data_IF_672162377860
#
_entry.id   IF_672162377860
#
_cell.length_a   1.000
_cell.length_b   1.000
_cell.length_c   1.000
_cell.angle_alpha   90.00
_cell.angle_beta   90.00
_cell.angle_gamma   90.00
#
_symmetry.space_group_name_H-M   'P 1'
#
loop_
_entity.id
_entity.type
_entity.pdbx_description
1 polymer ?
#
# COMPACT_ATOMS: atom_id res chain seq x y z
N UNK A 1 -6.95 3.41 22.89
CA UNK A 1 -7.84 4.14 22.92
C UNK A 1 -8.39 4.53 24.22
N UNK A 2 -8.36 3.19 24.52
CA UNK A 2 -9.78 3.29 26.21
C UNK A 2 -10.60 4.28 26.73
N UNK A 3 -9.80 5.06 27.39
CA UNK A 3 -9.52 6.37 27.84
C UNK A 3 -10.83 6.84 26.97
N UNK A 4 -11.03 7.00 25.58
CA UNK A 4 -11.70 8.04 25.03
C UNK A 4 -13.41 6.74 25.21
N UNK A 5 -13.31 5.93 25.57
CA UNK A 5 -15.11 5.78 25.96
C UNK A 5 -16.01 6.72 26.52
N UNK A 6 -15.02 7.24 26.99
CA UNK A 6 -15.99 8.01 28.29
C UNK A 6 -15.14 9.68 28.09
N UNK A 7 -13.47 9.79 27.64
CA UNK A 7 -13.15 10.76 27.51
C UNK A 7 -13.20 11.69 26.18
N UNK A 8 -13.22 13.20 25.92
CA UNK A 8 -12.56 13.60 24.27
C UNK A 8 -11.52 13.26 23.89
N UNK A 9 -10.67 12.99 25.03
CA UNK A 9 -9.01 13.19 24.74
C UNK A 9 -8.45 12.16 25.36
N UNK A 10 -7.50 11.33 24.29
CA UNK A 10 -6.45 10.54 24.63
C UNK A 10 -5.40 10.55 25.40
N UNK A 11 -5.06 9.82 26.47
CA UNK A 11 -3.53 9.57 27.45
C UNK A 11 -2.72 9.43 26.47
N UNK A 12 -1.21 10.39 27.16
CA UNK A 12 -0.24 10.31 26.35
C UNK A 12 0.53 9.07 26.10
N UNK A 13 -0.22 7.93 27.22
CA UNK A 13 0.11 6.73 27.05
C UNK A 13 -0.63 6.13 25.53
N UNK A 14 -1.58 6.17 25.50
CA UNK A 14 -2.51 6.04 24.70
C UNK A 14 -1.91 6.77 23.16
N UNK A 15 -1.47 7.74 23.32
CA UNK A 15 -1.16 8.14 21.85
C UNK A 15 -0.07 7.75 21.77
N UNK A 16 1.43 7.92 22.29
CA UNK A 16 2.19 6.52 22.16
C UNK A 16 2.00 5.11 21.56
N UNK A 17 1.58 4.90 22.34
CA UNK A 17 1.13 3.23 22.05
C UNK A 17 0.79 3.30 20.50
N UNK A 18 -0.61 4.13 19.98
CA UNK A 18 -0.62 4.10 18.55
C UNK A 18 0.41 4.44 18.23
N UNK A 19 1.09 5.50 17.69
CA UNK A 19 2.69 5.78 17.65
C UNK A 19 3.19 4.72 17.27
N UNK A 20 4.03 4.18 18.38
CA UNK A 20 4.96 3.32 18.26
C UNK A 20 4.66 1.60 17.61
N UNK A 21 2.97 1.58 17.45
CA UNK A 21 2.83 0.70 16.23
C UNK A 21 2.62 0.92 15.28
N UNK A 22 2.72 2.08 14.90
CA UNK A 22 3.09 2.60 13.11
C UNK A 22 4.68 2.44 13.16
N UNK A 23 5.44 3.23 13.82
CA UNK A 23 7.19 2.72 13.51
C UNK A 23 7.45 1.74 13.54
N UNK A 24 6.91 0.78 14.72
CA UNK A 24 7.28 -0.54 14.58
C UNK A 24 6.44 -1.53 13.31
N UNK A 25 5.57 -0.76 12.23
CA UNK A 25 5.47 -1.53 11.10
C UNK A 25 3.74 -2.09 11.02
N UNK A 26 3.22 -1.73 11.92
CA UNK A 26 1.80 -1.99 11.75
C UNK A 26 0.81 -1.88 10.39
N UNK A 27 0.54 -3.08 9.77
CA UNK A 27 -0.30 -2.64 8.44
C UNK A 27 -1.73 -1.60 8.30
N UNK A 28 -2.29 -1.78 10.10
CA UNK A 28 -3.05 -1.45 10.11
C UNK A 28 -3.31 -1.61 12.27
N UNK A 29 -4.25 -0.73 12.19
CA UNK A 29 -5.08 -0.32 13.81
C UNK A 29 -6.40 -0.30 13.93
N UNK A 30 -6.59 -0.89 15.14
CA UNK A 30 -8.32 -1.24 15.49
C UNK A 30 -8.50 -0.52 16.87
N UNK A 31 -10.14 -0.34 16.65
CA UNK A 31 -10.58 0.11 17.92
C UNK A 31 -11.87 -0.50 18.03
N UNK A 32 -12.26 -0.51 18.95
CA UNK A 32 -13.33 -2.00 19.72
C UNK A 32 -14.40 -1.23 20.30
N UNK A 33 -14.39 -0.88 22.32
CA UNK A 33 -15.11 -0.37 22.43
C UNK A 33 -15.25 0.89 22.42
N UNK A 34 -14.58 1.38 22.17
CA UNK A 34 -14.32 3.20 21.98
C UNK A 34 -15.02 3.25 20.86
N UNK A 35 -15.73 2.80 19.85
CA UNK A 35 -16.42 3.26 18.53
C UNK A 35 -17.66 2.42 19.12
N UNK A 36 -17.71 1.09 19.27
CA UNK A 36 -18.99 0.52 19.50
C UNK A 36 -20.06 0.69 20.60
N UNK A 37 -19.27 0.72 21.73
CA UNK A 37 -20.26 1.52 23.24
C UNK A 37 -19.40 2.84 23.40
N UNK A 38 -18.26 3.43 23.32
CA UNK A 38 -17.68 4.78 23.46
C UNK A 38 -18.68 6.05 23.68
N UNK A 39 -18.49 7.25 23.98
CA UNK A 39 -19.61 8.17 23.81
C UNK A 39 -18.94 9.13 22.93
N UNK A 40 -18.08 8.90 22.10
CA UNK A 40 -17.22 9.54 21.12
C UNK A 40 -16.21 8.99 20.03
N UNK A 41 -17.36 8.19 19.49
CA UNK A 41 -16.58 7.23 18.61
C UNK A 41 -15.88 8.04 17.35
N UNK A 42 -16.50 9.41 17.08
CA UNK A 42 -15.94 10.42 15.89
C UNK A 42 -15.13 10.97 16.14
N UNK A 43 -14.45 11.19 17.40
CA UNK A 43 -13.43 11.90 18.15
C UNK A 43 -12.34 10.70 18.25
N UNK A 44 -12.51 9.76 18.14
CA UNK A 44 -11.75 8.68 18.69
C UNK A 44 -11.34 8.32 17.29
N UNK A 45 -11.45 8.51 16.07
CA UNK A 45 -11.63 8.24 14.48
C UNK A 45 -10.61 9.47 14.44
N UNK A 46 -11.33 10.60 14.59
CA UNK A 46 -10.16 11.35 13.68
C UNK A 46 -8.99 11.62 15.18
N UNK A 47 -8.72 11.26 16.21
CA UNK A 47 -7.81 11.55 17.24
C UNK A 47 -6.56 10.17 16.75
N UNK A 48 -7.44 8.96 16.06
CA UNK A 48 -6.54 7.71 15.66
C UNK A 48 -5.97 8.64 14.19
N UNK A 49 -6.59 8.81 13.50
CA UNK A 49 -6.22 9.49 12.13
C UNK A 49 -5.01 10.79 12.05
N UNK A 50 -5.14 11.40 13.26
CA UNK A 50 -3.97 12.46 13.44
C UNK A 50 -2.76 11.85 13.71
N UNK A 51 -2.95 10.91 14.95
CA UNK A 51 -1.60 10.59 15.29
C UNK A 51 -1.18 9.38 14.22
N UNK A 52 -1.93 9.02 13.51
CA UNK A 52 -1.04 7.98 12.32
C UNK A 52 -0.42 8.93 10.97
N UNK A 53 -0.97 9.92 10.83
CA UNK A 53 -0.69 11.02 9.61
C UNK A 53 0.47 11.36 10.07
N UNK A 54 0.89 11.94 11.64
CA UNK A 54 1.60 12.57 12.06
C UNK A 54 3.01 11.86 11.86
N UNK A 55 2.81 10.47 12.49
CA UNK A 55 3.71 9.31 12.57
C UNK A 55 4.55 9.01 10.48
N UNK A 56 3.58 8.98 10.03
CA UNK A 56 3.29 8.43 8.20
C UNK A 56 4.42 9.62 7.79
N UNK A 57 4.35 11.25 8.31
CA UNK A 57 4.92 12.05 7.67
C UNK A 57 6.22 12.48 8.68
N UNK A 58 6.17 11.67 9.10
CA UNK A 58 8.02 11.50 9.98
C UNK A 58 8.97 10.73 9.60
N UNK A 59 10.14 10.68 9.61
CA UNK A 59 10.88 9.96 8.97
C UNK A 59 11.35 8.51 10.14
N UNK A 60 10.43 8.38 11.17
CA UNK A 60 10.60 7.55 12.18
C UNK A 60 9.91 6.41 11.85
N UNK A 61 9.43 5.89 10.42
CA UNK A 61 9.07 4.62 10.40
C UNK A 61 10.17 3.72 9.84
N UNK A 62 10.67 3.10 10.68
CA UNK A 62 11.43 1.54 10.48
C UNK A 62 11.64 1.03 9.24
N UNK A 63 11.65 1.02 7.76
CA UNK A 63 12.01 0.40 6.39
C UNK A 63 12.94 -0.82 6.78
N UNK A 64 13.17 -1.59 5.56
CA UNK A 64 14.33 -2.07 5.30
C UNK A 64 14.83 -1.03 4.63
N UNK A 65 16.62 -1.46 5.16
CA UNK A 65 17.65 -0.30 4.15
C UNK A 65 17.81 -1.27 3.16
N UNK A 66 18.19 -2.85 3.40
CA UNK A 66 19.18 -3.22 2.21
C UNK A 66 18.18 -4.01 1.82
N UNK A 67 18.55 -4.17 0.19
CA UNK A 67 18.26 -5.42 -0.58
C UNK A 67 18.22 -6.71 -0.78
N UNK A 68 17.14 -7.41 -1.05
CA UNK A 68 16.89 -8.55 -0.90
C UNK A 68 17.81 -9.60 -0.95
N UNK A 69 19.13 -10.29 -0.40
CA UNK A 69 19.83 -11.07 -0.60
C UNK A 69 19.97 -12.42 -0.33
N UNK A 70 18.50 -13.38 0.27
CA UNK A 70 19.04 -14.27 -0.10
C UNK A 70 17.84 -14.59 -1.33
N UNK A 71 18.81 -15.93 -1.79
CA UNK A 71 18.14 -16.28 -3.37
C UNK A 71 17.30 -17.74 -3.42
N UNK A 72 16.07 -17.03 -2.94
CA UNK A 72 14.93 -18.00 -3.31
C UNK A 72 14.53 -18.35 -4.36
N UNK A 73 13.06 -19.46 -4.78
CA UNK A 73 12.25 -19.19 -5.60
C UNK A 73 11.57 -18.22 -6.13
N UNK A 74 11.26 -16.69 -5.04
CA UNK A 74 10.63 -15.32 -5.65
C UNK A 74 11.68 -14.60 -5.19
N UNK A 75 12.98 -14.92 -5.29
CA UNK A 75 14.09 -13.75 -5.37
C UNK A 75 14.14 -12.61 -6.39
N UNK A 76 13.47 -12.65 -7.36
CA UNK A 76 13.21 -12.12 -8.84
C UNK A 76 11.87 -10.86 -8.42
N UNK A 77 10.60 -11.10 -8.00
CA UNK A 77 9.93 -10.57 -7.78
C UNK A 77 10.37 -9.54 -6.40
N UNK A 78 10.57 -10.07 -5.08
CA UNK A 78 11.22 -9.35 -4.39
C UNK A 78 12.37 -8.13 -4.41
N UNK A 79 13.48 -8.51 -5.46
CA UNK A 79 14.40 -7.63 -5.66
C UNK A 79 13.40 -6.26 -6.80
N UNK A 80 12.70 -7.21 -7.65
CA UNK A 80 11.81 -5.77 -8.68
C UNK A 80 10.97 -5.40 -7.53
N UNK A 81 10.12 -5.52 -6.39
CA UNK A 81 9.67 -4.77 -5.55
C UNK A 81 10.28 -3.63 -4.81
N UNK A 82 11.46 -4.62 -4.05
CA UNK A 82 12.65 -3.28 -3.73
C UNK A 82 12.28 -2.31 -4.94
N UNK A 83 13.16 -2.86 -6.00
CA UNK A 83 13.89 -1.84 -7.04
C UNK A 83 13.24 -0.46 -7.42
N UNK A 84 11.55 -0.96 -7.83
CA UNK A 84 9.97 -0.44 -7.81
C UNK A 84 10.07 0.68 -5.98
N UNK A 85 10.34 0.21 -5.81
CA UNK A 85 10.11 1.17 -4.30
C UNK A 85 10.98 2.30 -4.46
N UNK A 86 12.20 1.72 -4.67
CA UNK A 86 13.31 2.89 -4.76
C UNK A 86 13.54 3.66 -6.08
N UNK A 87 12.83 3.15 -6.58
CA UNK A 87 12.93 3.62 -8.20
C UNK A 87 11.37 5.12 -8.03
N UNK A 88 10.36 4.34 -7.43
CA UNK A 88 9.72 6.18 -7.34
C UNK A 88 9.86 6.85 -6.43
N UNK A 89 10.44 6.63 -5.41
CA UNK A 89 11.14 7.49 -4.15
C UNK A 89 12.07 8.12 -5.58
N UNK A 90 13.04 7.79 -6.20
CA UNK A 90 13.81 9.00 -6.72
C UNK A 90 13.21 9.44 -8.04
N UNK A 91 12.22 9.07 -8.63
CA UNK A 91 11.44 10.04 -9.93
C UNK A 91 10.34 10.61 -9.19
N UNK A 92 10.16 10.51 -7.70
CA UNK A 92 8.97 10.71 -7.09
C UNK A 92 7.44 10.20 -7.59
N UNK A 93 7.41 8.87 -7.93
CA UNK A 93 6.44 8.78 -8.95
C UNK A 93 5.53 8.88 -7.90
N UNK A 94 4.24 9.26 -8.69
CA UNK A 94 2.36 9.01 -7.78
C UNK A 94 2.26 7.79 -7.32
N UNK A 95 2.20 6.53 -8.05
CA UNK A 95 1.92 5.70 -7.64
C UNK A 95 2.85 4.11 -8.49
N UNK A 96 2.75 3.34 -7.65
CA UNK A 96 3.47 1.80 -8.05
C UNK A 96 1.74 1.17 -8.59
N UNK A 97 1.83 0.40 -9.40
CA UNK A 97 0.79 -0.15 -10.13
C UNK A 97 1.33 -1.36 -10.14
N UNK A 98 0.73 -2.71 -9.80
CA UNK A 98 1.09 -3.72 -10.11
C UNK A 98 -0.60 -4.71 -10.06
N UNK A 99 -0.31 -5.87 -11.27
CA UNK A 99 -1.34 -7.01 -11.37
C UNK A 99 -0.96 -8.10 -10.37
N UNK A 100 -1.49 -8.86 -9.73
CA UNK A 100 -1.02 -9.78 -8.99
C UNK A 100 -2.73 -10.52 -8.75
N UNK A 101 -2.44 -12.21 -9.23
CA UNK A 101 -3.04 -12.70 -8.57
C UNK A 101 -3.63 -13.34 -7.02
N UNK A 102 -2.41 -13.50 -6.16
CA UNK A 102 -2.61 -14.39 -4.96
C UNK A 102 -2.16 -12.88 -4.34
N UNK A 103 -2.24 -11.41 -4.52
CA UNK A 103 -1.63 -10.58 -3.30
C UNK A 103 -0.08 -10.54 -3.02
N UNK A 104 0.67 -11.47 -3.40
CA UNK A 104 2.11 -11.44 -3.01
C UNK A 104 2.85 -10.46 -3.49
N UNK A 105 2.49 -9.80 -4.47
CA UNK A 105 3.66 -8.44 -4.96
C UNK A 105 2.94 -7.14 -4.19
N UNK A 106 2.07 -7.00 -3.73
CA UNK A 106 1.68 -5.95 -2.85
C UNK A 106 2.25 -6.24 -1.50
N UNK A 107 2.14 -7.27 -1.08
CA UNK A 107 2.45 -7.48 0.69
C UNK A 107 3.79 -7.12 0.46
N UNK A 108 4.77 -7.70 -0.77
CA UNK A 108 6.00 -6.84 -0.83
C UNK A 108 6.71 -5.85 -1.43
N UNK A 109 6.06 -4.86 -1.84
CA UNK A 109 5.63 -3.50 -1.78
C UNK A 109 5.38 -2.72 -0.75
N UNK A 110 4.10 -3.22 -0.25
CA UNK A 110 4.01 -2.50 1.04
C UNK A 110 4.94 -2.75 2.23
N UNK A 111 5.96 -3.58 2.23
CA UNK A 111 6.56 -3.41 3.54
C UNK A 111 8.16 -2.75 2.95
N UNK A 112 7.91 -2.02 2.41
CA UNK A 112 9.21 -1.22 1.75
C UNK A 112 7.97 0.39 2.28
N UNK A 113 7.37 0.56 2.45
CA UNK A 113 6.47 1.65 2.95
C UNK A 113 6.94 2.82 2.27
N UNK A 114 6.46 2.68 0.79
CA UNK A 114 6.93 3.86 -0.14
C UNK A 114 6.13 4.34 0.06
N UNK A 115 6.19 5.72 -0.65
CA UNK A 115 5.78 7.58 -0.55
C UNK A 115 4.66 7.34 -1.50
N UNK A 116 4.72 6.68 -2.34
CA UNK A 116 3.77 6.29 -3.76
C UNK A 116 2.32 5.76 -3.13
N UNK A 117 1.54 5.84 -3.77
CA UNK A 117 0.32 5.20 -3.95
C UNK A 117 0.54 3.82 -4.83
N UNK A 118 0.01 2.63 -3.55
CA UNK A 118 0.17 1.37 -4.03
C UNK A 118 -1.16 0.80 -4.75
N UNK A 119 -0.86 0.72 -6.19
CA UNK A 119 -2.88 0.55 -6.87
C UNK A 119 -2.29 -0.68 -7.02
N UNK A 120 -3.17 -1.72 -6.76
CA UNK A 120 -3.62 -3.21 -6.82
C UNK A 120 -4.11 -3.78 -7.76
N UNK A 121 -4.22 -4.27 -8.68
CA UNK A 121 -5.06 -4.56 -10.02
C UNK A 121 -5.47 -6.30 -9.62
N UNK A 122 -6.15 -7.19 -9.61
CA UNK A 122 -7.02 -8.62 -9.78
C UNK A 122 -7.63 -8.59 -10.09
N UNK A 123 -8.37 -9.95 -10.39
CA UNK A 123 -9.49 -10.99 -10.82
C UNK A 123 -9.68 -11.41 -9.80
N UNK A 124 -9.26 -11.86 -9.11
CA UNK A 124 -9.00 -12.17 -7.50
C UNK A 124 -10.15 -11.92 -6.48
N UNK A 125 -11.21 -11.63 -6.23
CA UNK A 125 -12.42 -11.45 -5.25
C UNK A 125 -11.61 -11.52 -3.89
N UNK A 126 -11.26 -12.62 -3.72
CA UNK A 126 -11.18 -13.11 -2.04
C UNK A 126 -10.09 -11.84 -1.68
N UNK A 127 -9.08 -11.58 -2.28
CA UNK A 127 -7.86 -10.97 -1.96
C UNK A 127 -7.94 -9.30 -1.92
N UNK A 128 -9.04 -8.69 -2.58
CA UNK A 128 -9.38 -7.63 -2.74
C UNK A 128 -9.71 -7.21 -1.55
N UNK A 129 -10.49 -7.85 -0.24
CA UNK A 129 -10.89 -7.24 1.19
C UNK A 129 -9.73 -7.35 1.77
N UNK A 130 -9.23 -8.51 1.77
CA UNK A 130 -7.58 -8.93 2.72
C UNK A 130 -7.00 -8.12 2.38
N UNK A 131 -6.44 -7.37 0.98
CA UNK A 131 -5.13 -6.22 0.48
C UNK A 131 -5.72 -4.77 1.27
N UNK A 132 -6.81 -4.71 1.53
CA UNK A 132 -7.43 -2.91 2.41
C UNK A 132 -6.46 -3.44 3.60
N UNK A 133 -6.22 -4.63 4.00
CA UNK A 133 -5.45 -4.47 5.67
C UNK A 133 -3.95 -4.59 5.40
N UNK A 134 -3.64 -3.97 4.05
CA UNK A 134 -2.08 -4.10 3.92
C UNK A 134 -1.85 -2.42 4.08
N UNK A 135 -0.69 -1.64 4.70
CA UNK A 135 -0.12 -0.63 4.59
C UNK A 135 -0.18 0.01 2.84
N UNK A 136 -0.83 1.05 2.76
CA UNK A 136 -0.77 2.30 1.75
C UNK A 136 -1.31 1.18 0.71
N UNK A 137 -1.83 0.28 0.42
CA UNK A 137 -2.59 -0.74 -0.43
C UNK A 137 -3.82 -0.22 -0.64
N UNK A 138 -4.06 0.27 -2.55
CA UNK A 138 -5.54 -0.03 -2.70
C UNK A 138 -5.88 -0.96 -3.67
N UNK A 139 -6.69 -1.56 -3.58
CA UNK A 139 -6.81 -2.60 -4.74
C UNK A 139 -8.46 -2.90 -5.17
N UNK A 140 -8.46 -2.91 -6.99
CA UNK A 140 -9.72 -2.77 -7.91
C UNK A 140 -9.29 -4.14 -8.40
N UNK A 141 -10.82 -4.39 -8.54
CA UNK A 141 -10.96 -5.37 -9.53
C UNK A 141 -10.52 -4.99 -10.92
N UNK A 142 -9.85 -6.24 -11.46
CA UNK A 142 -9.71 -6.13 -12.91
C UNK A 142 -9.22 -7.40 -13.46
N UNK A 143 -9.88 -8.01 -14.36
CA UNK A 143 -10.32 -9.25 -15.21
C UNK A 143 -10.30 -9.32 -16.68
N UNK A 144 -9.38 -8.09 -17.20
CA UNK A 144 -9.14 -7.88 -18.83
C UNK A 144 -8.04 -7.85 -19.00
N UNK A 145 -7.54 -9.25 -19.28
CA UNK A 145 -6.18 -9.28 -19.68
C UNK A 145 -5.95 -9.22 -21.01
N UNK A 146 -5.32 -8.27 -21.76
CA UNK A 146 -4.71 -8.23 -23.15
C UNK A 146 -3.52 -7.96 -22.76
N UNK A 147 -2.46 -7.58 -23.85
CA UNK A 147 -1.17 -7.76 -24.02
C UNK A 147 -0.65 -6.64 -23.21
N UNK A 148 0.73 -6.63 -22.98
CA UNK A 148 1.11 -6.10 -21.23
C UNK A 148 0.52 -4.34 -21.77
N UNK A 149 1.18 -3.91 -22.80
CA UNK A 149 0.82 -2.74 -22.89
C UNK A 149 0.02 -1.75 -23.01
N UNK A 150 -1.33 -2.76 -23.71
CA UNK A 150 -3.06 -2.99 -23.07
C UNK A 150 -3.00 -2.60 -21.47
N UNK A 151 -2.98 -3.50 -21.38
CA UNK A 151 -3.15 -3.49 -19.97
C UNK A 151 -2.86 -2.58 -19.00
N UNK A 152 -1.30 -2.30 -18.89
CA UNK A 152 -0.81 -0.86 -18.68
C UNK A 152 -1.69 0.26 -18.72
N UNK A 153 -1.78 0.48 -20.04
CA UNK A 153 -2.30 1.57 -20.41
C UNK A 153 -4.20 1.26 -19.29
N UNK A 154 -4.76 0.31 -19.37
CA UNK A 154 -6.47 0.59 -19.09
C UNK A 154 -6.27 0.46 -17.08
N UNK A 155 -5.26 -0.03 -16.59
CA UNK A 155 -5.36 0.21 -15.19
C UNK A 155 -4.47 1.73 -14.60
N UNK A 156 -3.92 2.02 -15.87
CA UNK A 156 -3.54 3.65 -15.33
C UNK A 156 -4.73 4.62 -15.55
N UNK A 157 -5.41 4.69 -16.56
CA UNK A 157 -6.34 5.30 -16.60
C UNK A 157 -7.49 5.04 -15.80
N UNK A 158 -7.63 3.58 -15.20
CA UNK A 158 -8.64 3.38 -14.22
C UNK A 158 -8.43 4.56 -12.75
N UNK A 159 -6.90 4.25 -12.76
CA UNK A 159 -6.39 4.98 -11.64
C UNK A 159 -6.66 6.07 -11.53
N UNK A 160 -6.63 6.94 -13.09
CA UNK A 160 -6.71 8.39 -13.30
C UNK A 160 -8.14 8.33 -12.64
N UNK A 161 -9.58 7.84 -13.57
CA UNK A 161 -10.67 7.45 -13.10
C UNK A 161 -10.91 7.94 -11.70
N UNK A 162 -10.55 7.31 -11.18
CA UNK A 162 -10.36 6.89 -9.22
C UNK A 162 -9.81 8.16 -8.76
N UNK A 163 -9.52 8.76 -9.08
CA UNK A 163 -8.43 10.13 -8.84
C UNK A 163 -7.27 10.22 -7.98
N UNK A 164 -6.22 8.98 -8.34
CA UNK A 164 -5.34 8.89 -7.61
C UNK A 164 -4.45 9.37 -8.57
N UNK A 165 -4.38 9.24 -10.41
CA UNK A 165 -2.96 9.91 -10.77
C UNK A 165 -4.06 10.59 -11.45
N UNK A 166 -2.88 11.89 -12.22
CA UNK A 166 -3.51 13.27 -12.95
C UNK A 166 -2.68 12.76 -14.18
N UNK A 167 -3.00 13.98 -15.01
CA UNK A 167 -2.16 13.74 -16.48
C UNK A 167 -0.12 14.56 -15.85
N UNK A 168 0.15 13.62 -16.60
CA UNK A 168 1.95 13.83 -16.11
C UNK A 168 1.87 13.55 -15.48
N UNK A 169 1.71 12.52 -14.36
CA UNK A 169 2.05 11.72 -12.64
C UNK A 169 2.83 10.85 -13.52
N UNK A 170 3.88 10.72 -12.85
CA UNK A 170 4.93 9.27 -13.51
C UNK A 170 4.58 8.00 -12.37
N UNK A 171 4.64 7.06 -13.32
CA UNK A 171 3.30 5.60 -12.67
C UNK A 171 5.00 4.29 -12.96
N UNK A 172 5.21 3.66 -11.48
CA UNK A 172 5.86 2.66 -11.97
C UNK A 172 5.25 1.50 -12.01
N UNK A 173 5.06 0.87 -12.95
CA UNK A 173 4.27 -0.47 -13.48
C UNK A 173 4.93 -1.69 -13.04
N UNK A 174 4.47 -2.29 -12.61
CA UNK A 174 4.92 -4.28 -11.87
C UNK A 174 4.01 -5.28 -12.87
N UNK A 175 4.38 -5.89 -13.74
CA UNK A 175 3.60 -6.77 -14.33
C UNK A 175 4.50 -8.40 -14.61
N UNK A 176 4.25 -9.10 -14.80
CA UNK A 176 4.70 -10.56 -15.86
C UNK A 176 4.76 -10.50 -17.18
N UNK A 177 5.60 -10.65 -17.56
CA UNK A 177 5.80 -10.84 -19.36
C UNK A 177 6.47 -12.17 -19.27
N UNK A 178 5.85 -13.08 -19.99
CA UNK A 178 4.39 -12.31 -20.60
C UNK A 178 2.90 -12.79 -19.85
N UNK A 179 2.49 -11.60 -20.16
CA UNK A 179 0.95 -11.26 -18.85
C UNK A 179 -0.11 -12.57 -18.61
N UNK A 180 -0.05 -13.50 -19.82
CA UNK A 180 -0.98 -14.24 -20.08
C UNK A 180 -0.31 -15.66 -19.28
N UNK A 181 0.99 -15.91 -18.59
CA UNK A 181 1.68 -16.57 -18.01
C UNK A 181 1.36 -16.61 -16.71
N UNK A 182 0.97 -17.07 -15.77
CA UNK A 182 0.24 -16.79 -14.26
C UNK A 182 1.64 -16.74 -13.74
N UNK A 183 2.91 -16.29 -13.62
CA UNK A 183 4.01 -15.99 -13.16
C UNK A 183 4.36 -15.26 -12.09
N UNK A 184 5.85 -15.03 -11.58
CA UNK A 184 5.81 -13.96 -10.95
C UNK A 184 6.33 -12.62 -11.32
N UNK A 185 5.97 -11.42 -10.56
CA UNK A 185 6.84 -10.29 -11.59
C UNK A 185 7.66 -10.47 -11.86
N UNK A 186 8.50 -9.88 -13.43
CA UNK A 186 9.61 -10.11 -13.40
C UNK A 186 9.42 -8.65 -14.20
N UNK A 187 8.66 -7.61 -14.31
CA UNK A 187 8.97 -6.63 -15.55
C UNK A 187 8.92 -5.71 -14.64
N UNK A 188 9.69 -4.42 -14.74
CA UNK A 188 9.37 -3.11 -14.12
C UNK A 188 9.45 -1.86 -14.98
N UNK A 189 8.42 -1.11 -15.38
CA UNK A 189 7.71 -0.43 -16.12
C UNK A 189 7.68 0.92 -15.81
N UNK A 190 8.25 2.05 -16.17
CA UNK A 190 8.14 3.58 -15.77
C UNK A 190 7.20 4.05 -17.21
N UNK A 191 5.99 4.86 -16.58
CA UNK A 191 4.75 5.51 -17.48
C UNK A 191 4.69 6.71 -16.95
N UNK A 192 4.29 7.75 -18.28
CA UNK A 192 3.68 9.03 -17.32
C UNK A 192 2.34 8.84 -18.25
N UNK A 193 1.28 9.46 -17.46
CA UNK A 193 0.01 9.07 -17.81
C UNK A 193 -0.66 10.58 -17.67
#
# INVERSE_FOLDING_TARGET
>A
METMIDSLTATRAEVNDVANSVMDGADAVMLSGETSVGKYPVEVIRTMTNILRTVESSELIVVPQEAPNIRTKRFITKSICYHASQLAKGIQAKAICTLTNSGYTAYQISAWRPSSHILVFTSNKRILTQLNLLWGVKAFYYNNLNSTDKTVTEINQIAMKMGYLEEEDMVVNLTSMPIEEKGMVNTLRVSIV
#
